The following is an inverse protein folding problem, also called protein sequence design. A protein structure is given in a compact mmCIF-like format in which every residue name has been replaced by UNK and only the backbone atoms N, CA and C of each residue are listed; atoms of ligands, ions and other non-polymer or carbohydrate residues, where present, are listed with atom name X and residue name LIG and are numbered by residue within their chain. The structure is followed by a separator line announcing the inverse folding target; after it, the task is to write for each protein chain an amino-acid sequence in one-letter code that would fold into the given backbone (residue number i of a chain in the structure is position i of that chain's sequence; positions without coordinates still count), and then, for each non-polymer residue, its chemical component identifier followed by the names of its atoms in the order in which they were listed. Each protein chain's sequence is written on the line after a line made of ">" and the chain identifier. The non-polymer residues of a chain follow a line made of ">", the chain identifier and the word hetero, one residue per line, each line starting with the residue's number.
data_IF_815617503882
#
_entry.id   IF_815617503882
#
_cell.length_a   1.000
_cell.length_b   1.000
_cell.length_c   1.000
_cell.angle_alpha   90.00
_cell.angle_beta   90.00
_cell.angle_gamma   90.00
#
_symmetry.space_group_name_H-M   'P 1'
#
loop_
_entity.id
_entity.type
_entity.pdbx_description
1 polymer ?
#
# COMPACT_ATOMS: atom_id res chain seq x y z
N UNK A 1 63.92 -22.16 -17.97
CA UNK A 1 63.36 -21.08 -19.26
C UNK A 1 62.29 -21.50 -18.48
N UNK A 2 61.13 -21.18 -17.30
CA UNK A 2 60.15 -21.29 -17.57
C UNK A 2 58.94 -19.77 -18.07
N UNK A 3 58.43 -20.16 -19.49
CA UNK A 3 57.35 -19.26 -19.58
C UNK A 3 56.15 -19.45 -18.62
N UNK A 4 55.57 -18.77 -17.82
CA UNK A 4 54.78 -19.03 -17.32
C UNK A 4 53.39 -18.17 -18.33
N UNK A 5 52.30 -18.79 -18.62
CA UNK A 5 51.78 -18.71 -19.27
C UNK A 5 50.26 -17.23 -18.98
N UNK A 6 50.81 -16.41 -19.61
CA UNK A 6 50.15 -15.33 -19.31
C UNK A 6 48.48 -15.56 -19.31
N UNK A 7 48.38 -16.16 -20.37
CA UNK A 7 46.98 -16.32 -20.56
C UNK A 7 46.34 -17.28 -19.70
N UNK A 8 46.68 -18.31 -19.05
CA UNK A 8 45.79 -18.56 -17.63
C UNK A 8 45.74 -17.93 -16.68
N UNK A 9 46.39 -16.92 -16.23
CA UNK A 9 46.51 -15.25 -15.68
C UNK A 9 45.46 -14.84 -15.41
N UNK A 10 45.33 -14.60 -17.29
CA UNK A 10 44.06 -13.85 -17.64
C UNK A 10 42.67 -14.49 -17.71
N UNK A 11 42.87 -15.46 -18.14
CA UNK A 11 41.56 -16.65 -17.96
C UNK A 11 40.95 -16.71 -16.71
N UNK A 12 41.94 -16.76 -15.83
CA UNK A 12 41.29 -17.32 -14.56
C UNK A 12 40.33 -15.95 -13.79
N UNK A 13 41.41 -14.57 -13.94
CA UNK A 13 40.48 -13.44 -13.55
C UNK A 13 39.55 -13.04 -14.38
N UNK A 14 39.06 -13.51 -15.80
CA UNK A 14 37.87 -13.46 -16.27
C UNK A 14 37.02 -14.16 -15.25
N UNK A 15 37.48 -15.23 -15.26
CA UNK A 15 36.41 -16.50 -14.43
C UNK A 15 35.81 -16.16 -13.29
N UNK A 16 36.95 -15.11 -12.41
CA UNK A 16 36.78 -14.63 -11.09
C UNK A 16 35.63 -13.34 -11.05
N UNK A 17 35.80 -12.67 -12.33
CA UNK A 17 35.23 -11.36 -12.81
C UNK A 17 33.75 -11.89 -12.64
N UNK A 18 33.46 -12.64 -14.13
CA UNK A 18 31.92 -13.33 -14.06
C UNK A 18 31.26 -14.04 -13.15
N UNK A 19 32.02 -14.34 -12.12
CA UNK A 19 31.57 -15.09 -11.17
C UNK A 19 31.44 -14.09 -9.89
N UNK A 20 31.82 -13.23 -9.68
CA UNK A 20 31.79 -11.58 -9.10
C UNK A 20 30.54 -11.10 -9.65
N UNK A 21 30.50 -10.78 -10.79
CA UNK A 21 28.87 -10.20 -11.72
C UNK A 21 28.00 -11.02 -11.56
N UNK A 22 27.54 -12.42 -11.68
CA UNK A 22 26.88 -13.11 -11.39
C UNK A 22 26.20 -13.37 -10.07
N UNK A 23 26.90 -13.12 -8.85
CA UNK A 23 26.60 -13.00 -7.66
C UNK A 23 25.97 -11.35 -7.09
N UNK A 24 26.85 -10.74 -8.02
CA UNK A 24 26.20 -8.87 -7.71
C UNK A 24 24.60 -8.93 -8.78
N UNK A 25 24.59 -9.80 -9.21
CA UNK A 25 22.93 -9.88 -10.41
C UNK A 25 22.14 -10.63 -9.32
N UNK A 26 22.71 -11.04 -8.25
CA UNK A 26 21.82 -12.07 -7.66
C UNK A 26 21.07 -11.29 -6.24
N UNK A 27 21.61 -10.23 -6.06
CA UNK A 27 21.21 -9.28 -4.82
C UNK A 27 19.89 -8.37 -5.43
N UNK A 28 19.23 -8.17 -6.16
CA UNK A 28 17.60 -8.06 -6.38
C UNK A 28 17.03 -8.76 -6.45
N UNK A 29 17.11 -9.78 -5.68
CA UNK A 29 15.71 -10.38 -5.13
C UNK A 29 15.05 -9.14 -4.21
N UNK A 30 13.92 -9.08 -4.94
CA UNK A 30 12.43 -8.19 -4.77
C UNK A 30 11.81 -9.30 -3.56
N UNK A 31 12.35 -9.19 -2.47
CA UNK A 31 11.58 -9.59 -1.21
C UNK A 31 10.25 -9.87 -1.12
N UNK A 32 9.74 -10.65 -1.27
CA UNK A 32 7.77 -10.68 -1.51
C UNK A 32 7.28 -9.77 -0.78
N UNK A 33 6.50 -9.38 -0.64
CA UNK A 33 5.78 -8.14 -0.30
C UNK A 33 4.93 -9.40 1.18
N UNK A 34 5.58 -9.41 2.48
CA UNK A 34 4.97 -10.34 3.26
C UNK A 34 3.30 -10.04 3.35
N UNK A 35 2.39 -10.61 3.68
CA UNK A 35 0.89 -10.20 3.77
C UNK A 35 0.52 -9.42 5.30
N UNK A 36 1.76 -9.50 5.90
CA UNK A 36 1.99 -9.00 7.54
C UNK A 36 2.24 -7.46 7.08
N UNK A 37 2.70 -6.74 5.68
CA UNK A 37 2.62 -5.38 5.60
C UNK A 37 1.65 -4.84 5.16
N UNK A 38 0.41 -5.47 4.64
CA UNK A 38 -0.39 -4.94 4.01
C UNK A 38 -1.81 -4.91 4.99
N UNK A 39 -2.27 -3.92 5.24
CA UNK A 39 -3.67 -3.33 6.00
C UNK A 39 -4.90 -4.36 5.32
N UNK A 40 -5.43 -5.42 6.22
CA UNK A 40 -6.14 -6.12 5.47
C UNK A 40 -7.54 -6.48 6.43
N UNK A 41 -8.70 -6.61 6.12
CA UNK A 41 -9.89 -7.08 6.39
C UNK A 41 -10.46 -8.45 5.80
N UNK A 42 -10.33 -9.25 6.46
CA UNK A 42 -10.93 -10.99 6.61
C UNK A 42 -9.97 -11.75 6.33
N UNK A 43 -10.24 -12.63 5.89
CA UNK A 43 -9.12 -14.22 6.30
C UNK A 43 -8.19 -14.61 4.83
N UNK A 44 -7.39 -15.10 5.22
CA UNK A 44 -6.12 -15.03 4.23
C UNK A 44 -6.34 -16.06 3.27
N UNK A 45 -7.82 -16.40 3.36
CA UNK A 45 -7.93 -18.33 2.29
C UNK A 45 -9.57 -17.67 1.33
N UNK A 46 -9.65 -16.27 1.90
CA UNK A 46 -11.32 -15.79 1.48
C UNK A 46 -10.81 -16.29 -0.45
N UNK A 47 -11.70 -16.62 -0.96
CA UNK A 47 -11.32 -16.76 -2.69
C UNK A 47 -11.93 -15.68 -3.40
N UNK A 48 -11.97 -14.48 -3.15
CA UNK A 48 -11.99 -13.35 -3.82
C UNK A 48 -11.47 -12.51 -2.72
N UNK A 49 -10.05 -11.80 -3.20
CA UNK A 49 -9.19 -10.85 -3.04
C UNK A 49 -9.59 -9.39 -3.37
N UNK A 50 -10.10 -8.48 -2.91
CA UNK A 50 -10.25 -7.14 -3.27
C UNK A 50 -9.22 -6.33 -2.79
N UNK A 51 -8.42 -5.79 -3.92
CA UNK A 51 -6.90 -4.98 -3.90
C UNK A 51 -7.92 -3.25 -4.11
N UNK A 52 -7.63 -2.63 -2.91
CA UNK A 52 -8.76 -1.19 -2.95
C UNK A 52 -7.15 -0.15 -3.21
N UNK A 53 -7.09 0.63 -3.68
CA UNK A 53 -5.91 1.52 -4.50
C UNK A 53 -6.47 2.51 -3.79
N UNK A 54 -6.09 3.52 -3.09
CA UNK A 54 -6.75 4.91 -2.30
C UNK A 54 -5.75 5.65 -1.90
N UNK A 55 -6.01 6.88 -1.87
CA UNK A 55 -5.56 8.50 -1.95
C UNK A 55 -6.39 8.60 -0.05
N UNK A 56 -5.69 9.17 0.73
CA UNK A 56 -6.48 9.61 2.13
C UNK A 56 -7.44 10.80 2.01
N UNK A 57 -6.45 11.49 1.30
CA UNK A 57 -6.97 12.93 1.01
C UNK A 57 -8.35 12.93 -0.47
N UNK A 58 -8.36 11.56 -1.06
CA UNK A 58 -9.32 11.58 -1.66
C UNK A 58 -10.89 11.57 -1.75
N UNK A 59 -12.00 12.49 -1.72
CA UNK A 59 -13.06 12.59 -1.57
C UNK A 59 -13.93 11.39 -1.66
N UNK A 60 -13.43 10.62 -3.19
CA UNK A 60 -14.56 9.79 -3.70
C UNK A 60 -13.88 8.36 -2.90
N UNK A 61 -12.73 8.25 -2.43
CA UNK A 61 -11.94 7.29 -1.44
C UNK A 61 -12.50 6.88 0.00
N UNK A 62 -12.57 8.23 0.52
CA UNK A 62 -13.62 8.79 1.84
C UNK A 62 -15.26 7.51 1.53
N UNK A 63 -15.73 8.26 0.28
CA UNK A 63 -16.97 7.97 0.25
C UNK A 63 -17.29 6.42 0.08
N UNK A 64 -16.20 5.94 -0.59
CA UNK A 64 -16.09 4.42 -0.74
C UNK A 64 -16.24 3.96 0.48
N UNK A 65 -15.31 4.52 1.43
CA UNK A 65 -14.93 3.51 2.66
C UNK A 65 -15.64 3.42 3.79
N UNK A 66 -16.45 4.64 3.67
CA UNK A 66 -18.05 4.85 4.55
C UNK A 66 -18.94 4.18 4.41
N UNK A 67 -19.13 4.14 2.94
CA UNK A 67 -20.49 3.96 2.32
C UNK A 67 -20.39 2.40 1.75
N UNK A 68 -18.99 2.00 1.23
CA UNK A 68 -19.28 0.83 0.76
C UNK A 68 -18.50 -0.40 1.29
N UNK A 69 -17.20 -0.19 1.84
CA UNK A 69 -16.60 -0.74 2.29
C UNK A 69 -17.65 -1.63 3.68
N UNK A 70 -18.30 -1.44 4.40
CA UNK A 70 -19.32 -1.66 5.21
C UNK A 70 -20.25 -2.59 4.80
N UNK A 71 -20.80 -2.18 3.68
CA UNK A 71 -21.78 -2.89 2.85
C UNK A 71 -20.94 -4.30 2.54
N UNK A 72 -19.38 -4.30 1.99
CA UNK A 72 -18.91 -5.68 1.62
C UNK A 72 -18.19 -6.30 2.63
N UNK A 73 -17.94 -5.96 3.83
CA UNK A 73 -17.77 -6.55 5.33
C UNK A 73 -19.03 -7.33 5.48
N UNK A 74 -20.25 -6.56 5.95
CA UNK A 74 -21.51 -6.90 5.96
C UNK A 74 -21.85 -8.93 5.54
N UNK A 75 -21.52 -8.81 3.97
CA UNK A 75 -22.27 -9.49 3.41
C UNK A 75 -21.38 -10.69 2.64
N UNK A 76 -19.82 -10.21 3.03
CA UNK A 76 -19.08 -11.45 2.57
C UNK A 76 -18.20 -11.04 3.01
N UNK A 77 -17.15 -10.38 3.67
CA UNK A 77 -16.03 -10.21 4.97
C UNK A 77 -16.35 -11.42 5.94
N UNK A 78 -17.20 -10.98 6.75
CA UNK A 78 -17.25 -11.87 7.53
C UNK A 78 -18.56 -13.40 7.32
N UNK A 79 -18.66 -13.56 6.52
CA UNK A 79 -18.65 -14.94 6.14
C UNK A 79 -17.17 -15.81 5.52
N UNK A 80 -16.33 -14.98 5.29
CA UNK A 80 -14.85 -15.27 4.89
C UNK A 80 -14.93 -15.74 3.52
N UNK A 81 -15.53 -15.16 2.79
CA UNK A 81 -15.94 -14.89 1.27
C UNK A 81 -14.79 -14.05 0.47
N UNK A 82 -14.74 -12.94 1.14
CA UNK A 82 -13.63 -11.79 0.66
C UNK A 82 -12.79 -11.13 1.52
N UNK A 83 -11.46 -11.04 1.10
CA UNK A 83 -10.60 -10.35 1.69
C UNK A 83 -10.49 -8.90 0.90
N UNK A 84 -10.82 -8.16 1.91
CA UNK A 84 -10.25 -6.41 1.74
C UNK A 84 -8.83 -6.32 1.45
N UNK A 85 -7.99 -6.08 1.10
CA UNK A 85 -6.52 -5.17 1.17
C UNK A 85 -6.46 -3.95 0.59
N UNK A 86 -6.36 -3.18 1.09
CA UNK A 86 -5.85 -1.07 1.15
C UNK A 86 -4.98 -1.29 0.68
N UNK A 87 -4.38 -0.53 -0.03
CA UNK A 87 -3.19 -0.34 -0.51
C UNK A 87 -3.09 1.28 -0.73
N UNK A 88 -2.29 1.72 -0.46
CA UNK A 88 -1.76 3.35 -0.31
C UNK A 88 -1.38 3.68 -2.14
N UNK A 89 -1.75 4.40 -1.95
CA UNK A 89 -2.16 5.29 -3.60
C UNK A 89 -2.07 6.54 -3.45
N UNK A 90 -1.49 7.19 -2.44
CA UNK A 90 -1.03 9.06 -2.60
C UNK A 90 -1.47 9.61 -3.84
N UNK A 91 -1.87 10.81 -3.59
CA UNK A 91 -2.28 11.99 -4.92
C UNK A 91 -1.24 13.17 -4.14
N UNK A 92 -0.96 13.27 -3.52
CA UNK A 92 -0.06 14.64 -2.71
C UNK A 92 0.47 14.40 -1.89
N UNK A 93 1.16 15.24 -0.70
CA UNK A 93 1.82 15.13 0.16
C UNK A 93 1.07 14.75 1.31
N UNK A 94 -0.18 15.71 1.59
CA UNK A 94 -0.78 15.69 2.64
C UNK A 94 -1.87 14.00 2.74
N UNK A 95 -2.04 13.47 1.50
CA UNK A 95 -1.78 11.67 1.48
C UNK A 95 -1.16 10.95 1.67
N UNK A 96 -0.02 11.03 1.42
CA UNK A 96 1.35 10.74 1.39
C UNK A 96 2.03 10.65 2.96
N UNK A 97 1.84 11.65 3.92
CA UNK A 97 1.69 12.03 5.50
C UNK A 97 0.91 10.89 5.86
N UNK A 98 -0.49 10.91 5.50
CA UNK A 98 -1.16 10.12 6.60
C UNK A 98 -1.04 8.88 6.48
N UNK A 99 -0.93 8.43 5.06
CA UNK A 99 -0.20 6.81 4.67
C UNK A 99 0.69 7.00 5.86
N UNK A 100 1.57 7.12 5.79
CA UNK A 100 2.86 7.01 6.64
C UNK A 100 2.29 6.49 8.11
N UNK A 101 1.61 7.36 8.40
CA UNK A 101 1.16 7.62 9.47
C UNK A 101 0.25 5.80 10.14
N UNK A 102 -0.37 5.51 9.08
CA UNK A 102 -1.54 4.07 9.16
C UNK A 102 -0.10 3.24 9.02
N UNK A 103 1.38 3.23 8.49
CA UNK A 103 1.86 1.99 8.98
C UNK A 103 2.11 2.15 10.20
N UNK A 104 2.59 3.27 10.78
CA UNK A 104 3.10 3.43 12.09
C UNK A 104 2.12 3.25 13.33
N UNK A 105 0.82 2.83 13.12
CA UNK A 105 0.09 2.52 14.32
C UNK A 105 0.31 1.04 14.08
N UNK A 106 -0.26 -0.04 14.88
CA UNK A 106 -0.18 -0.98 15.61
C UNK A 106 -1.26 -1.74 14.47
N UNK A 107 -0.74 -2.88 13.80
CA UNK A 107 -1.53 -4.05 12.96
C UNK A 107 -3.58 -4.31 12.98
N UNK A 108 -3.38 -3.92 14.40
CA UNK A 108 -4.49 -4.22 14.86
C UNK A 108 -5.88 -3.02 15.01
N UNK A 109 -5.06 -1.67 14.54
CA UNK A 109 -5.37 -0.24 14.54
C UNK A 109 -5.53 0.62 13.49
N UNK A 110 -5.14 -0.33 12.18
CA UNK A 110 -4.98 0.31 11.01
C UNK A 110 -6.24 0.71 10.51
N UNK A 111 -7.04 -0.46 10.44
CA UNK A 111 -8.75 -0.44 10.14
C UNK A 111 -9.45 0.82 10.42
N UNK A 112 -9.42 0.95 12.24
CA UNK A 112 -9.61 1.97 12.85
C UNK A 112 -8.90 3.80 12.59
N UNK A 113 -7.55 3.23 12.01
CA UNK A 113 -7.27 4.74 11.36
C UNK A 113 -7.53 4.76 10.07
N UNK A 114 -8.25 4.12 9.33
CA UNK A 114 -8.46 4.13 8.17
C UNK A 114 -10.21 4.87 8.62
N UNK A 115 -11.16 3.94 9.13
CA UNK A 115 -11.97 4.99 9.61
C UNK A 115 -12.01 6.09 9.71
N UNK A 116 -11.15 6.48 10.82
CA UNK A 116 -10.99 8.10 11.83
C UNK A 116 -10.37 8.92 10.88
N UNK A 117 -9.73 8.62 9.73
CA UNK A 117 -8.94 9.54 9.09
C UNK A 117 -9.77 9.96 7.65
N UNK A 118 -10.62 8.86 7.63
CA UNK A 118 -11.62 9.33 6.33
C UNK A 118 -13.00 9.84 6.96
N UNK A 119 -13.40 9.49 8.08
CA UNK A 119 -14.56 10.36 9.14
C UNK A 119 -14.35 11.63 9.14
N UNK A 120 -12.71 12.28 9.19
CA UNK A 120 -12.79 13.25 9.42
C UNK A 120 -11.69 14.08 8.53
N UNK A 121 -12.11 13.50 6.86
CA UNK A 121 -10.85 13.90 6.30
C UNK A 121 -11.31 15.56 5.49
N UNK A 122 -12.32 15.73 6.05
CA UNK A 122 -12.53 17.52 5.68
C UNK A 122 -12.20 18.57 6.73
N UNK A 123 -12.17 18.03 7.90
CA UNK A 123 -11.49 18.92 9.52
C UNK A 123 -9.91 18.57 9.04
N UNK A 124 -9.30 17.53 8.87
CA UNK A 124 -7.76 17.15 8.88
C UNK A 124 -7.23 17.99 7.23
N UNK A 125 -7.89 17.73 6.88
CA UNK A 125 -6.88 18.64 5.15
C UNK A 125 -7.58 19.90 5.31
N UNK A 126 -8.69 20.59 5.64
CA UNK A 126 -8.72 21.85 5.55
C UNK A 126 -7.53 22.69 6.17
N UNK A 127 -7.01 23.89 5.18
CA UNK A 127 -5.59 23.71 5.52
C UNK A 127 -5.13 24.69 4.27
N UNK A 128 -4.44 26.66 4.36
CA UNK A 128 -4.11 26.59 3.47
C UNK A 128 -2.00 26.19 2.47
N UNK A 129 -1.79 25.38 3.62
CA UNK A 129 -0.79 24.85 3.44
C UNK A 129 -0.40 23.47 4.17
N UNK A 130 0.76 22.98 3.79
CA UNK A 130 0.83 21.46 4.11
C UNK A 130 1.12 21.79 6.08
N UNK A 131 2.07 22.63 6.57
CA UNK A 131 2.39 22.22 8.03
C UNK A 131 0.63 22.73 8.91
N UNK A 132 -0.30 23.36 7.94
CA UNK A 132 -1.35 23.61 8.99
C UNK A 132 -2.49 21.78 8.88
N UNK A 133 -2.40 21.38 7.57
CA UNK A 133 -2.96 20.23 7.27
C UNK A 133 -2.05 19.35 7.94
N UNK A 134 -0.87 18.95 8.04
CA UNK A 134 -0.22 17.95 9.02
C UNK A 134 -0.30 18.28 10.29
N UNK A 135 -0.61 19.82 10.75
CA UNK A 135 -0.93 19.93 12.34
C UNK A 135 -2.50 19.44 12.50
N UNK A 136 -3.63 19.38 11.66
CA UNK A 136 -4.64 19.02 11.73
C UNK A 136 -4.51 17.03 11.92
N UNK A 137 -4.29 16.67 10.78
CA UNK A 137 -3.75 15.06 11.00
C UNK A 137 -3.20 14.83 12.28
N UNK A 138 -1.97 15.39 12.67
CA UNK A 138 -1.62 15.58 14.27
C UNK A 138 -2.56 15.19 15.23
N UNK A 139 -3.78 15.63 15.47
CA UNK A 139 -4.88 16.20 16.29
C UNK A 139 -5.41 15.04 16.18
N UNK A 140 -5.65 14.79 14.98
CA UNK A 140 -7.03 13.29 15.06
C UNK A 140 -5.82 12.17 14.92
N UNK A 141 -4.90 12.06 14.70
CA UNK A 141 -3.83 10.24 14.78
C UNK A 141 -3.89 10.44 16.60
N UNK A 142 -3.77 11.96 17.16
CA UNK A 142 -3.67 11.92 19.00
C UNK A 142 -4.64 10.90 19.16
N UNK A 143 -5.88 10.81 18.60
CA UNK A 143 -6.82 10.37 19.26
C UNK A 143 -6.95 8.82 19.26
N UNK A 144 -6.04 8.34 18.62
CA UNK A 144 -5.32 7.12 18.40
C UNK A 144 -4.22 6.72 18.78
N UNK A 145 -3.93 7.63 19.50
CA UNK A 145 -2.76 6.91 20.86
C UNK A 145 -1.50 7.24 20.19
N UNK A 146 -1.27 8.23 18.75
CA UNK A 146 -0.02 8.63 18.10
C UNK A 146 0.30 9.79 18.92
N UNK A 147 1.32 9.77 19.72
CA UNK A 147 1.99 10.90 20.71
C UNK A 147 3.06 11.95 19.46
N UNK A 148 3.60 13.16 19.96
CA UNK A 148 3.99 13.67 19.09
C UNK A 148 5.50 13.21 18.96
N UNK A 149 5.99 12.91 19.37
CA UNK A 149 7.56 11.65 19.38
C UNK A 149 7.18 10.79 18.35
N UNK A 150 6.59 10.49 18.13
CA UNK A 150 6.25 8.77 17.36
C UNK A 150 5.68 9.45 15.74
N UNK A 151 4.71 10.75 15.87
CA UNK A 151 4.20 10.87 15.01
C UNK A 151 5.18 12.05 14.04
N UNK A 152 6.46 12.86 14.94
CA UNK A 152 7.44 13.30 13.82
C UNK A 152 8.52 11.63 13.82
N UNK A 153 8.50 10.83 14.20
CA UNK A 153 8.92 9.72 13.54
C UNK A 153 8.53 8.98 12.55
N UNK A 154 7.52 8.91 12.77
CA UNK A 154 6.71 8.17 11.26
C UNK A 154 6.43 9.19 10.36
N UNK A 155 6.64 10.38 10.27
CA UNK A 155 6.90 11.50 8.76
C UNK A 155 8.28 11.29 8.46
N UNK A 156 8.89 10.95 9.10
CA UNK A 156 10.58 10.68 8.65
C UNK A 156 11.14 9.16 8.29
N UNK A 157 10.39 8.26 8.69
CA UNK A 157 10.73 6.69 8.30
C UNK A 157 10.55 6.74 6.79
N UNK A 158 11.63 6.29 6.35
CA UNK A 158 12.72 5.82 5.01
C UNK A 158 12.10 4.85 4.88
N UNK A 159 12.01 4.04 5.74
CA UNK A 159 11.36 2.43 5.07
C UNK A 159 9.88 2.38 4.95
N UNK A 160 9.15 2.94 5.61
CA UNK A 160 8.02 3.50 4.97
C UNK A 160 7.43 4.39 4.11
N UNK A 161 8.42 5.00 3.80
CA UNK A 161 8.17 6.05 2.72
C UNK A 161 8.11 5.23 1.36
N UNK A 162 9.62 4.43 0.89
CA UNK A 162 9.93 3.64 -0.05
C UNK A 162 8.88 2.63 -0.08
N UNK A 163 8.09 2.50 0.80
CA UNK A 163 6.49 0.80 1.13
C UNK A 163 5.89 1.39 0.04
N UNK A 164 5.33 2.74 0.56
CA UNK A 164 4.26 3.37 0.31
C UNK A 164 4.47 3.71 -1.39
N UNK A 165 5.84 4.45 -1.76
CA UNK A 165 6.17 4.63 -3.31
C UNK A 165 6.18 3.69 -4.00
N UNK A 166 6.59 2.65 -3.64
CA UNK A 166 6.83 0.90 -4.94
C UNK A 166 5.79 0.41 -4.55
N UNK A 167 4.65 0.84 -3.68
CA UNK A 167 3.36 0.38 -3.53
C UNK A 167 2.39 1.01 -4.88
N UNK A 168 2.99 2.23 -5.23
CA UNK A 168 2.19 2.81 -5.94
C UNK A 168 2.73 2.89 -7.30
N UNK A 169 4.16 2.84 -7.57
CA UNK A 169 5.11 2.52 -8.54
C UNK A 169 4.18 1.12 -9.10
N UNK A 170 4.28 0.30 -8.10
CA UNK A 170 3.93 -1.47 -9.07
C UNK A 170 2.90 -1.26 -9.02
N UNK A 171 1.49 -0.30 -8.32
CA UNK A 171 0.22 -0.76 -9.01
C UNK A 171 -0.13 0.05 -10.08
N UNK A 172 0.66 1.82 -10.46
CA UNK A 172 0.57 1.67 -11.85
C UNK A 172 0.70 1.06 -12.56
N UNK A 173 2.29 0.42 -12.84
CA UNK A 173 2.71 -0.61 -14.02
C UNK A 173 1.76 -1.97 -14.18
N UNK A 174 1.58 -2.46 -12.93
CA UNK A 174 0.97 -3.69 -12.57
C UNK A 174 -1.15 -2.98 -13.43
N UNK A 175 -1.28 -2.65 -12.83
CA UNK A 175 -2.97 -2.06 -13.12
C UNK A 175 -3.24 -0.97 -13.97
N UNK A 176 -2.35 -0.05 -14.82
CA UNK A 176 -2.19 1.17 -15.25
C UNK A 176 -3.12 1.87 -14.34
N UNK A 177 -2.96 2.23 -12.89
CA UNK A 177 -3.33 2.83 -12.05
C UNK A 177 -3.26 4.39 -12.09
N UNK A 178 -4.67 4.89 -12.56
CA UNK A 178 -4.31 6.68 -12.68
C UNK A 178 -5.54 7.33 -11.62
N UNK A 179 -6.14 6.94 -10.94
CA UNK A 179 -7.39 7.43 -10.38
C UNK A 179 -7.97 6.32 -9.46
N UNK A 180 -7.87 6.82 -8.15
CA UNK A 180 -8.64 6.72 -6.78
C UNK A 180 -9.96 7.37 -6.53
N UNK A 181 -10.80 6.21 -5.80
CA UNK A 181 -10.56 4.82 -5.44
C UNK A 181 -10.46 3.71 -7.10
N UNK A 182 -9.30 2.68 -7.04
CA UNK A 182 -9.35 2.01 -8.14
C UNK A 182 -9.39 0.68 -7.66
N UNK A 183 -10.25 -0.15 -8.02
CA UNK A 183 -10.57 -2.02 -6.88
C UNK A 183 -10.36 -2.83 -8.22
N UNK A 184 -8.96 -3.83 -8.00
CA UNK A 184 -8.79 -4.84 -8.73
C UNK A 184 -8.98 -5.99 -7.40
N UNK A 185 -10.52 -6.88 -8.29
CA UNK A 185 -10.97 -7.95 -7.86
C UNK A 185 -10.29 -9.05 -8.35
N UNK A 186 -9.56 -10.28 -8.05
CA UNK A 186 -8.51 -11.39 -8.24
C UNK A 186 -7.85 -10.79 -9.68
N UNK A 187 -7.23 -10.11 -9.19
CA UNK A 187 -6.11 -9.50 -9.81
C UNK A 187 -6.40 -8.76 -11.23
N UNK A 188 -8.03 -8.68 -11.41
CA UNK A 188 -8.98 -8.27 -12.49
C UNK A 188 -9.16 -6.49 -12.09
N UNK A 189 -8.65 -5.63 -12.72
CA UNK A 189 -9.59 -4.25 -12.43
C UNK A 189 -10.57 -4.63 -12.56
N UNK A 190 -11.48 -3.56 -11.88
CA UNK A 190 -13.39 -3.50 -11.90
C UNK A 190 -13.29 -2.59 -13.14
N UNK A 191 -14.21 -2.98 -13.72
CA UNK A 191 -15.02 -1.96 -15.00
C UNK A 191 -16.08 -1.16 -14.55
N UNK A 192 -16.20 0.19 -15.41
CA UNK A 192 -17.40 1.17 -14.72
C UNK A 192 -17.61 1.60 -13.51
N UNK A 193 -18.73 1.82 -12.98
CA UNK A 193 -18.97 2.70 -11.39
C UNK A 193 -18.19 2.09 -10.34
N UNK A 194 -17.32 2.58 -9.10
CA UNK A 194 -17.36 2.10 -8.35
C UNK A 194 -18.81 2.16 -7.50
N UNK A 195 -19.37 0.96 -7.25
CA UNK A 195 -20.63 0.84 -6.48
C UNK A 195 -20.24 -0.28 -6.30
N UNK A 196 -21.35 -0.54 -4.78
CA UNK A 196 -21.37 -2.06 -3.86
C UNK A 196 -22.03 -2.78 -5.44
N UNK A 197 -23.30 -2.19 -5.65
CA UNK A 197 -24.22 -3.04 -7.11
C UNK A 197 -22.79 -3.60 -8.10
N UNK A 198 -21.87 -2.54 -8.63
CA UNK A 198 -21.16 -3.47 -9.66
C UNK A 198 -20.02 -4.61 -8.83
N UNK A 199 -19.86 -4.20 -7.39
CA UNK A 199 -18.86 -5.18 -6.74
C UNK A 199 -19.23 -6.64 -6.55
N UNK A 200 -20.49 -6.08 -5.91
CA UNK A 200 -21.36 -7.38 -5.74
C UNK A 200 -21.55 -8.58 -6.80
N UNK A 201 -22.37 -7.66 -7.97
CA UNK A 201 -21.99 -8.60 -9.33
C UNK A 201 -20.83 -9.76 -9.69
N UNK A 202 -19.35 -8.52 -9.08
CA UNK A 202 -18.41 -9.45 -9.66
C UNK A 202 -18.06 -10.71 -8.64
N UNK A 203 -18.71 -10.09 -7.23
CA UNK A 203 -18.05 -11.02 -6.29
C UNK A 203 -18.58 -12.50 -6.79
N UNK A 204 -20.55 -12.15 -6.85
CA UNK A 204 -21.45 -13.64 -6.93
C UNK A 204 -21.17 -13.95 -8.27
N UNK A 205 -20.07 -13.81 -9.34
CA UNK A 205 -19.69 -14.75 -10.72
C UNK A 205 -18.49 -15.58 -10.14
N UNK A 206 -17.67 -14.81 -8.94
CA UNK A 206 -16.75 -16.17 -8.41
C UNK A 206 -16.72 -16.60 -7.31
N UNK A 207 -17.90 -16.93 -6.45
CA UNK A 207 -18.18 -17.77 -5.72
C UNK A 207 -19.30 -18.44 -5.98
#
# INVERSE_FOLDING_TARGET
>A
MIRYNLNFKLFFLIKVFFIYFIICLKSYADTPKTLSDLVVLGVDNAPVKIKIFSSLTCPHCANFHIKIVPEIKKNYVESGKVQLIFIDFPLDQAAFNASKLLHCVDQKKQITFLDTVYENQDEWTAGSNINEINNNLKKIVQILGINSTQYDKCLNDEVISDKILNGRIDGNQKYSINSTPTIIINEKKLEGPVSFKNIKKKIEKII
#
